data_IF_831767109712
#
_entry.id   IF_831767109712
#
_cell.length_a   1.000
_cell.length_b   1.000
_cell.length_c   1.000
_cell.angle_alpha   90.00
_cell.angle_beta   90.00
_cell.angle_gamma   90.00
#
_symmetry.space_group_name_H-M   'P 1'
#
loop_
_entity.id
_entity.type
_entity.pdbx_description
1 polymer ?
#
# COMPACT_ATOMS: atom_id res chain seq x y z
N UNK A 1 -5.14 -10.03 2.66
CA UNK A 1 -4.81 -11.54 3.20
C UNK A 1 -3.66 -12.45 2.70
N UNK A 2 -3.83 -12.72 1.25
CA UNK A 2 -2.80 -13.11 1.09
C UNK A 2 -1.26 -12.09 0.44
N UNK A 3 -1.78 -11.15 -0.39
CA UNK A 3 -0.68 -9.54 -0.28
C UNK A 3 0.03 -9.72 1.32
N UNK A 4 -0.62 -9.60 1.83
CA UNK A 4 -0.01 -9.52 3.39
C UNK A 4 0.89 -10.19 3.90
N UNK A 5 0.33 -11.52 3.84
CA UNK A 5 0.96 -12.19 4.08
C UNK A 5 2.37 -12.72 3.12
N UNK A 6 2.23 -12.54 2.09
CA UNK A 6 3.39 -12.44 1.20
C UNK A 6 4.31 -11.62 1.34
N UNK A 7 4.12 -10.19 1.86
CA UNK A 7 4.89 -9.33 1.98
C UNK A 7 5.55 -8.96 3.36
N UNK A 8 4.87 -10.19 4.12
CA UNK A 8 5.31 -10.04 5.37
C UNK A 8 6.61 -11.48 5.45
N UNK A 9 6.16 -12.32 4.64
CA UNK A 9 7.01 -13.55 4.38
C UNK A 9 8.62 -12.87 3.72
N UNK A 10 8.20 -11.61 2.79
CA UNK A 10 9.75 -10.89 2.48
C UNK A 10 10.31 -10.10 3.73
N UNK A 11 9.67 -10.00 4.76
CA UNK A 11 9.99 -9.55 5.61
C UNK A 11 9.81 -7.63 5.93
N UNK A 12 8.74 -7.91 5.53
CA UNK A 12 7.94 -6.33 5.23
C UNK A 12 6.97 -6.48 6.15
N UNK A 13 6.79 -5.11 7.28
CA UNK A 13 5.75 -4.67 7.93
C UNK A 13 4.94 -4.42 7.25
N UNK A 14 3.61 -5.07 7.65
CA UNK A 14 2.24 -4.22 6.85
C UNK A 14 1.91 -3.98 7.98
N UNK A 15 0.88 -2.90 7.64
CA UNK A 15 -0.08 -2.41 8.64
C UNK A 15 -1.20 -2.03 7.65
N UNK A 16 -2.53 -3.03 8.40
CA UNK A 16 -3.82 -3.04 7.81
C UNK A 16 -4.69 -2.43 9.10
N UNK A 17 -5.83 -1.82 7.85
CA UNK A 17 -7.00 -1.41 9.35
C UNK A 17 -7.65 -2.54 10.02
N UNK A 18 -7.27 -3.66 9.41
CA UNK A 18 -8.34 -4.81 10.21
C UNK A 18 -7.37 -5.70 11.23
N UNK A 19 -5.83 -5.18 10.96
CA UNK A 19 -5.31 -5.45 11.98
C UNK A 19 -4.51 -5.07 12.75
N UNK A 20 -4.67 -3.30 12.75
CA UNK A 20 -3.94 -2.06 13.63
C UNK A 20 -5.44 -1.30 14.49
N UNK A 21 -6.44 -2.04 13.96
CA UNK A 21 -7.33 -1.23 14.88
C UNK A 21 -8.35 -1.79 15.62
N UNK A 22 -8.72 -1.69 17.06
CA UNK A 22 -9.25 -2.13 17.95
C UNK A 22 -10.55 -1.85 17.45
N UNK A 23 -11.77 -2.44 18.17
CA UNK A 23 -13.26 -2.32 18.43
C UNK A 23 -13.28 -1.13 18.93
N UNK A 24 -14.37 0.21 18.58
CA UNK A 24 -14.01 1.41 19.58
C UNK A 24 -12.86 2.28 19.51
N UNK A 25 -12.23 2.13 18.61
CA UNK A 25 -10.92 2.74 18.12
C UNK A 25 -11.59 4.08 17.05
N UNK A 26 -11.07 5.15 16.72
CA UNK A 26 -11.18 5.77 15.66
C UNK A 26 -10.27 5.86 14.64
N UNK A 27 -11.20 4.62 13.90
CA UNK A 27 -10.24 4.29 12.30
C UNK A 27 -9.31 5.21 11.70
N UNK A 28 -9.74 6.40 11.75
CA UNK A 28 -9.49 7.69 11.04
C UNK A 28 -8.12 8.20 11.93
N UNK A 29 -8.14 8.65 13.06
CA UNK A 29 -6.72 8.81 13.60
C UNK A 29 -5.70 7.54 13.65
N UNK A 30 -6.47 6.59 13.86
CA UNK A 30 -5.57 5.55 13.46
C UNK A 30 -4.81 5.20 12.62
N UNK A 31 -5.32 5.35 11.29
CA UNK A 31 -4.83 5.51 9.86
C UNK A 31 -3.68 6.57 9.86
N UNK A 32 -4.27 7.47 10.36
CA UNK A 32 -3.19 9.19 10.22
C UNK A 32 -1.89 8.71 11.06
N UNK A 33 -1.91 8.12 12.63
CA UNK A 33 -0.87 7.50 13.10
C UNK A 33 0.09 6.91 12.32
N UNK A 34 -0.60 5.46 11.89
CA UNK A 34 -0.07 4.56 11.35
C UNK A 34 1.07 5.37 9.84
N UNK A 35 0.14 6.26 8.77
CA UNK A 35 0.87 6.92 7.83
C UNK A 35 1.79 7.73 8.48
N UNK A 36 1.73 8.47 9.63
CA UNK A 36 3.27 9.06 9.96
C UNK A 36 4.34 8.43 10.57
N UNK A 37 3.90 7.18 10.95
CA UNK A 37 4.59 5.96 11.43
C UNK A 37 5.19 4.77 10.15
N UNK A 38 5.21 5.13 9.47
CA UNK A 38 5.59 4.24 8.14
C UNK A 38 6.80 5.37 6.98
N UNK A 39 7.41 4.97 6.23
CA UNK A 39 8.16 5.43 5.55
C UNK A 39 7.79 5.49 3.71
N UNK A 40 6.91 3.79 3.55
CA UNK A 40 6.40 3.84 2.76
C UNK A 40 4.68 3.46 2.58
N UNK A 41 4.11 3.57 1.66
CA UNK A 41 2.88 3.75 1.33
C UNK A 41 2.62 2.81 0.47
N UNK A 42 2.12 1.24 0.44
CA UNK A 42 1.27 0.26 -0.70
C UNK A 42 0.23 0.38 -0.57
N UNK A 43 -0.50 1.37 -1.62
CA UNK A 43 -1.31 2.15 -1.83
C UNK A 43 -2.30 0.59 -3.19
N UNK A 44 -2.96 -0.40 -2.87
CA UNK A 44 -3.53 -1.46 -3.64
C UNK A 44 -4.62 -1.44 -3.87
N UNK A 45 -4.86 -0.90 -5.10
CA UNK A 45 -6.71 -0.70 -5.89
C UNK A 45 -6.67 -2.37 -6.20
N UNK A 46 -8.14 -2.50 -6.47
CA UNK A 46 -8.65 -3.83 -6.75
C UNK A 46 -10.36 -3.19 -7.28
N UNK A 47 -10.82 -3.84 -7.97
CA UNK A 47 -12.37 -3.62 -8.60
C UNK A 47 -12.98 -3.37 -7.47
N UNK A 48 -12.84 -3.99 -6.37
CA UNK A 48 -13.42 -3.89 -5.06
C UNK A 48 -13.68 -2.56 -4.15
N UNK A 49 -11.89 -2.01 -3.66
CA UNK A 49 -11.31 -0.99 -3.91
C UNK A 49 -12.05 0.62 -4.34
N UNK A 50 -12.66 0.51 -5.25
CA UNK A 50 -12.86 1.86 -5.87
C UNK A 50 -13.83 2.51 -5.59
N UNK A 51 -14.80 1.93 -4.60
CA UNK A 51 -15.64 2.52 -4.03
C UNK A 51 -15.79 3.21 -2.74
N UNK A 52 -14.57 3.18 -2.33
CA UNK A 52 -14.00 4.15 -0.97
C UNK A 52 -13.50 5.34 -0.92
N UNK A 53 -14.64 6.24 -0.57
CA UNK A 53 -14.37 7.79 -0.38
C UNK A 53 -13.00 8.43 0.90
N UNK A 54 -12.87 7.31 1.27
CA UNK A 54 -11.81 7.28 2.22
C UNK A 54 -10.33 7.25 1.69
N UNK A 55 -9.87 6.75 0.38
CA UNK A 55 -8.79 6.89 -0.38
C UNK A 55 -8.33 8.34 -0.36
N UNK A 56 -9.09 9.42 -0.74
CA UNK A 56 -8.30 10.35 -1.27
C UNK A 56 -7.85 11.19 0.06
N UNK A 57 -8.70 11.22 1.61
CA UNK A 57 -8.17 11.91 2.65
C UNK A 57 -6.38 11.04 2.94
N UNK A 58 -6.82 9.91 3.14
CA UNK A 58 -5.17 8.80 3.28
C UNK A 58 -4.44 9.26 2.41
N UNK A 59 -4.50 9.68 1.25
CA UNK A 59 -3.52 10.15 0.08
C UNK A 59 -3.16 11.80 0.07
N UNK A 60 -4.18 12.53 0.50
CA UNK A 60 -3.94 13.85 1.15
C UNK A 60 -2.92 13.95 1.95
N UNK A 61 -2.97 12.98 3.41
CA UNK A 61 -2.35 13.39 4.29
C UNK A 61 -0.92 12.78 3.71
N UNK A 62 -0.69 11.50 3.70
CA UNK A 62 0.45 11.14 2.64
C UNK A 62 1.12 11.88 1.79
N UNK A 63 0.99 12.37 0.70
CA UNK A 63 1.15 13.39 0.32
C UNK A 63 1.71 14.50 0.89
N UNK A 64 1.05 15.21 2.13
CA UNK A 64 1.17 16.37 2.74
C UNK A 64 2.60 15.64 4.05
N UNK A 65 2.62 14.57 4.10
CA UNK A 65 3.92 14.60 4.94
C UNK A 65 5.14 13.66 4.09
N UNK A 66 4.82 14.05 2.95
CA UNK A 66 5.95 13.38 1.50
C UNK A 66 6.34 12.23 1.31
N UNK A 67 5.26 11.26 2.40
CA UNK A 67 5.58 9.66 2.50
C UNK A 67 5.84 9.34 0.61
N UNK A 68 6.21 8.26 0.06
CA UNK A 68 6.69 7.71 -0.88
C UNK A 68 5.42 6.75 -1.02
N UNK A 69 4.60 6.88 -1.87
CA UNK A 69 3.14 5.91 -2.16
C UNK A 69 3.83 5.11 -3.59
N UNK A 70 3.66 3.76 -3.10
CA UNK A 70 3.90 2.78 -4.12
C UNK A 70 2.30 2.69 -4.40
N UNK A 71 1.67 2.48 -5.78
CA UNK A 71 0.65 2.74 -6.01
C UNK A 71 0.64 0.69 -6.85
N UNK A 72 -0.12 -0.30 -6.70
CA UNK A 72 -0.47 -1.75 -6.74
C UNK A 72 -1.64 -1.88 -7.26
N UNK A 73 -1.80 -1.61 -8.82
CA UNK A 73 -3.23 -2.53 -9.25
C UNK A 73 -3.63 -3.48 -9.36
N UNK A 74 -4.15 -4.32 -8.39
CA UNK A 74 -4.66 -5.78 -8.37
C UNK A 74 -5.70 -5.67 -9.34
N UNK A 75 -5.70 -6.92 -10.42
CA UNK A 75 -7.15 -7.08 -11.57
C UNK A 75 -7.01 -6.15 -12.58
N UNK A 76 -7.84 -6.44 -13.44
CA UNK A 76 -7.78 -5.71 -14.57
C UNK A 76 -8.68 -4.44 -14.59
N UNK A 77 -8.34 -3.88 -13.44
CA UNK A 77 -8.81 -2.48 -12.94
C UNK A 77 -8.40 -1.38 -13.56
N UNK A 78 -9.53 -0.12 -14.20
CA UNK A 78 -8.16 1.04 -14.33
C UNK A 78 -7.93 1.57 -13.64
N UNK A 79 -6.50 2.14 -13.64
CA UNK A 79 -6.06 3.30 -12.71
C UNK A 79 -6.85 4.57 -12.33
N UNK A 80 -7.27 4.40 -11.48
CA UNK A 80 -7.99 5.70 -10.86
C UNK A 80 -7.23 6.80 -11.38
N UNK A 81 -7.41 8.46 -11.87
CA UNK A 81 -7.12 9.26 -12.06
C UNK A 81 -6.23 9.91 -11.31
N UNK A 82 -6.27 9.75 -9.90
CA UNK A 82 -5.30 10.18 -8.68
C UNK A 82 -4.10 9.24 -8.92
N UNK A 83 -3.87 8.19 -10.14
CA UNK A 83 -2.44 7.72 -10.53
C UNK A 83 -2.03 8.16 -11.90
N UNK A 84 -2.48 9.46 -12.16
CA UNK A 84 -2.46 9.83 -13.44
C UNK A 84 -0.81 10.81 -13.54
N UNK A 85 0.12 9.95 -14.49
CA UNK A 85 1.71 10.54 -14.46
C UNK A 85 2.59 9.67 -13.16
N UNK A 86 1.77 8.95 -12.60
CA UNK A 86 2.04 7.96 -11.46
C UNK A 86 2.67 6.53 -12.26
N UNK A 87 3.75 5.85 -11.78
CA UNK A 87 4.16 4.68 -12.23
C UNK A 87 3.64 3.65 -11.38
N UNK A 88 2.78 2.77 -11.71
CA UNK A 88 2.12 1.87 -10.95
C UNK A 88 2.86 0.33 -11.41
N UNK A 89 2.47 -0.97 -10.37
CA UNK A 89 2.82 -2.06 -10.43
C UNK A 89 1.32 -3.40 -10.96
N UNK A 90 1.55 -3.54 -11.72
CA UNK A 90 0.13 -4.58 -12.38
C UNK A 90 0.45 -5.61 -11.56
N UNK A 91 -0.64 -6.42 -10.81
CA UNK A 91 -0.45 -7.61 -10.93
C UNK A 91 -1.60 -8.58 -11.49
N UNK A 92 -1.57 -9.79 -11.47
CA UNK A 92 -2.78 -10.12 -12.11
C UNK A 92 -3.20 -11.46 -11.23
N UNK A 93 -1.99 -11.91 -10.35
CA UNK A 93 -2.46 -12.93 -9.04
C UNK A 93 -1.74 -12.35 -8.44
N UNK A 94 -1.56 -13.34 -6.80
CA UNK A 94 -0.78 -12.97 -5.61
C UNK A 94 0.35 -14.06 -5.61
N UNK A 95 1.63 -14.33 -5.47
CA UNK A 95 2.59 -15.40 -5.59
C UNK A 95 3.80 -14.84 -5.30
N UNK A 96 4.78 -15.59 -4.75
CA UNK A 96 6.16 -14.81 -4.73
C UNK A 96 6.66 -14.35 -5.96
N UNK A 97 6.76 -14.74 -7.27
CA UNK A 97 7.07 -14.04 -7.81
C UNK A 97 6.58 -12.92 -8.52
N UNK A 98 5.03 -12.66 -8.94
CA UNK A 98 4.77 -11.30 -8.66
C UNK A 98 4.69 -10.86 -7.78
N UNK A 99 5.29 -10.76 -6.68
CA UNK A 99 5.24 -9.97 -5.26
C UNK A 99 6.77 -9.06 -5.05
N UNK A 100 7.63 -9.99 -6.14
CA UNK A 100 9.14 -9.89 -6.02
C UNK A 100 9.75 -8.60 -6.62
N UNK A 101 9.26 -8.28 -7.88
CA UNK A 101 9.27 -6.47 -8.18
C UNK A 101 8.69 -5.42 -7.00
N UNK A 102 7.86 -5.91 -6.58
CA UNK A 102 7.24 -4.90 -5.31
C UNK A 102 8.22 -4.88 -4.37
N UNK A 103 8.98 -6.27 -3.91
CA UNK A 103 9.74 -6.55 -3.18
C UNK A 103 11.27 -5.88 -3.48
N UNK A 104 11.39 -5.85 -4.43
CA UNK A 104 13.00 -5.37 -5.06
C UNK A 104 12.87 -3.82 -5.04
N UNK A 105 11.30 -3.36 -5.76
CA UNK A 105 11.52 -1.53 -5.72
C UNK A 105 11.36 -1.51 -4.13
N UNK A 106 11.24 -2.14 -2.98
CA UNK A 106 11.19 -1.54 -0.98
C UNK A 106 12.47 -1.75 -1.27
N UNK A 107 13.56 -2.46 -1.57
CA UNK A 107 15.29 -2.73 -1.01
C UNK A 107 16.15 -1.89 -2.04
N UNK A 108 15.74 -1.72 -2.94
CA UNK A 108 16.52 -1.05 -3.82
C UNK A 108 17.06 0.46 -3.82
N UNK A 109 15.84 0.86 -3.03
CA UNK A 109 15.98 2.22 -2.59
C UNK A 109 17.03 2.23 -1.11
N UNK A 110 16.45 1.18 -0.32
CA UNK A 110 17.78 1.32 0.91
C UNK A 110 18.95 0.70 1.05
N UNK A 111 19.62 0.26 -0.19
CA UNK A 111 20.95 -0.05 0.04
C UNK A 111 21.64 -1.17 1.35
N UNK A 112 20.50 -2.17 0.92
CA UNK A 112 20.43 -3.27 1.61
C UNK A 112 21.41 -4.30 0.93
N UNK A 113 22.64 -4.21 0.77
CA UNK A 113 23.43 -5.07 0.29
C UNK A 113 23.05 -6.69 1.30
N UNK A 114 22.92 -7.83 0.39
CA UNK A 114 23.03 -8.75 1.10
C UNK A 114 24.19 -9.33 2.71
#
# INVERSE_FOLDING_TARGET
MEIEKGLVDFGIKVLTDYNTINIGENIQEEIKKNIQNVNKILLITSQNSEKSEWIENELEIAKSLNKQILPVIFDDVMPSKLLTGIKYIKLKEINSDTLYPIYLSIKKQYNITN
#
